data_IF_828190670209
#
_entry.id   IF_828190670209
#
_cell.length_a   1.000
_cell.length_b   1.000
_cell.length_c   1.000
_cell.angle_alpha   90.00
_cell.angle_beta   90.00
_cell.angle_gamma   90.00
#
_symmetry.space_group_name_H-M   'P 1'
#
loop_
_entity.id
_entity.type
_entity.pdbx_description
1 polymer ?
#
# COMPACT_ATOMS: atom_id res chain seq x y z
N UNK A 1 5.01 -10.64 -18.63
CA UNK A 1 3.58 -9.83 -18.35
C UNK A 1 2.98 -11.13 -18.10
N UNK A 2 3.00 -12.23 -19.21
CA UNK A 2 1.95 -13.29 -19.35
C UNK A 2 2.19 -14.37 -18.13
N UNK A 3 3.08 -14.07 -17.46
CA UNK A 3 3.03 -14.97 -15.96
C UNK A 3 3.05 -13.91 -14.48
N UNK A 4 2.02 -13.17 -14.68
CA UNK A 4 1.85 -11.76 -13.84
C UNK A 4 0.05 -12.40 -13.80
N UNK A 5 -0.13 -13.14 -12.43
CA UNK A 5 -1.44 -13.20 -12.48
C UNK A 5 -2.40 -11.60 -11.76
N UNK A 6 -1.69 -11.04 -11.28
CA UNK A 6 -2.80 -9.70 -11.03
C UNK A 6 -2.18 -8.32 -10.50
N UNK A 7 -2.20 -7.43 -10.89
CA UNK A 7 -1.84 -6.25 -9.63
C UNK A 7 -2.13 -6.06 -8.55
N UNK A 8 -1.68 -5.64 -6.89
CA UNK A 8 -2.13 -5.84 -5.75
C UNK A 8 -3.61 -5.11 -5.59
N UNK A 9 -3.97 -3.70 -6.68
CA UNK A 9 -5.52 -3.32 -6.87
C UNK A 9 -6.34 -3.93 -7.22
N UNK A 10 -5.92 -5.15 -8.23
CA UNK A 10 -6.80 -5.94 -8.73
C UNK A 10 -7.60 -7.01 -7.33
N UNK A 11 -6.75 -7.30 -6.71
CA UNK A 11 -6.54 -7.78 -5.71
C UNK A 11 -7.47 -7.51 -4.69
N UNK A 12 -7.55 -5.91 -4.01
CA UNK A 12 -8.06 -5.29 -3.03
C UNK A 12 -9.31 -5.22 -3.57
N UNK A 13 -9.70 -4.71 -4.80
CA UNK A 13 -10.60 -4.51 -5.80
C UNK A 13 -11.36 -5.77 -5.41
N UNK A 14 -10.82 -6.78 -5.13
CA UNK A 14 -11.78 -8.31 -5.53
C UNK A 14 -12.07 -8.31 -7.40
N UNK A 15 -11.33 -7.97 -8.10
CA UNK A 15 -11.59 -7.90 -9.85
C UNK A 15 -10.59 -9.04 -9.93
N UNK A 16 -10.22 -9.46 -9.24
CA UNK A 16 -9.19 -11.20 -9.30
C UNK A 16 -8.61 -11.52 -7.89
N UNK A 17 -9.11 -12.94 -8.77
CA UNK A 17 -8.68 -13.59 -6.74
C UNK A 17 -7.63 -13.33 -6.42
N UNK A 18 -7.03 -13.21 -4.69
CA UNK A 18 -5.94 -13.56 -4.23
C UNK A 18 -5.60 -15.35 -4.27
N UNK A 19 -4.83 -16.01 -3.42
CA UNK A 19 -4.72 -17.36 -2.96
C UNK A 19 -5.68 -18.31 -3.00
N UNK A 20 -6.03 -18.62 -3.27
CA UNK A 20 -7.15 -19.85 -3.22
C UNK A 20 -7.43 -21.27 -2.75
N UNK A 21 -5.63 -21.41 -2.91
CA UNK A 21 -5.41 -23.26 -1.76
C UNK A 21 -4.16 -22.99 -1.30
N UNK A 22 -4.11 -23.88 -0.46
CA UNK A 22 -3.06 -24.01 0.43
C UNK A 22 -1.31 -24.66 -0.03
N UNK A 23 -1.74 -25.61 -1.40
CA UNK A 23 -0.63 -25.73 -2.22
C UNK A 23 -0.21 -24.84 -3.30
N UNK A 24 -0.72 -23.92 -3.63
CA UNK A 24 -0.19 -22.76 -4.32
C UNK A 24 1.42 -22.10 -3.59
N UNK A 25 2.34 -21.42 -4.37
CA UNK A 25 3.10 -20.58 -3.70
C UNK A 25 3.03 -19.46 -4.80
N UNK A 26 2.82 -18.22 -3.82
CA UNK A 26 2.53 -17.06 -4.24
C UNK A 26 3.48 -16.07 -4.06
N UNK A 27 4.09 -15.40 -4.85
CA UNK A 27 5.13 -14.56 -5.02
C UNK A 27 4.87 -13.15 -4.99
N UNK A 28 4.69 -12.54 -3.99
CA UNK A 28 4.54 -10.99 -4.11
C UNK A 28 5.59 -9.55 -4.66
N UNK A 29 5.46 -8.99 -5.58
CA UNK A 29 6.80 -8.75 -5.97
C UNK A 29 6.05 -6.99 -6.08
N UNK A 30 6.89 -6.11 -5.06
CA UNK A 30 6.84 -4.24 -5.25
C UNK A 30 8.04 -3.91 -5.49
N UNK A 31 8.37 -2.82 -6.18
CA UNK A 31 9.40 -1.70 -6.65
C UNK A 31 9.14 -0.46 -5.84
N UNK A 32 7.55 -0.52 -5.16
CA UNK A 32 7.61 1.29 -4.67
C UNK A 32 6.45 1.41 -5.44
N UNK A 33 5.45 2.53 -4.90
CA UNK A 33 4.53 3.00 -5.54
C UNK A 33 4.46 4.32 -4.73
N UNK A 34 4.81 5.54 -5.13
CA UNK A 34 4.81 6.91 -4.95
C UNK A 34 3.18 7.06 -4.09
N UNK A 35 2.05 6.96 -4.59
CA UNK A 35 1.13 7.21 -3.56
C UNK A 35 0.49 6.66 -2.53
N UNK A 36 1.18 5.66 -2.37
CA UNK A 36 1.52 4.95 -0.94
C UNK A 36 2.11 5.84 -0.18
N UNK A 37 3.26 6.31 -0.36
CA UNK A 37 4.21 6.90 0.34
C UNK A 37 3.45 8.69 0.44
N UNK A 38 2.73 9.01 -0.14
CA UNK A 38 2.03 10.09 -0.40
C UNK A 38 0.83 9.97 0.31
N UNK A 39 -0.28 9.05 0.35
CA UNK A 39 -1.11 8.64 1.58
C UNK A 39 -0.97 8.30 2.79
N UNK A 40 0.41 7.73 3.03
CA UNK A 40 0.56 7.32 4.48
C UNK A 40 1.55 8.77 4.79
N UNK A 41 1.62 9.56 4.66
CA UNK A 41 2.81 10.81 4.83
C UNK A 41 1.34 11.80 5.17
N UNK A 42 -0.01 11.67 4.61
CA UNK A 42 -0.88 12.19 5.04
C UNK A 42 -1.65 11.88 5.82
N UNK A 43 -1.90 10.56 6.15
CA UNK A 43 -2.22 9.91 7.98
C UNK A 43 -1.98 10.11 8.80
N UNK A 44 -0.11 9.55 8.65
CA UNK A 44 1.25 10.52 9.85
C UNK A 44 0.61 11.76 10.21
N UNK A 45 0.58 12.42 9.03
CA UNK A 45 0.57 14.08 9.80
C UNK A 45 -0.67 14.45 10.23
N UNK A 46 -1.83 13.60 9.91
CA UNK A 46 -3.32 14.03 10.35
C UNK A 46 -3.24 13.40 11.61
N UNK A 47 -2.24 12.13 12.50
CA UNK A 47 -2.78 11.84 13.30
C UNK A 47 -1.76 13.01 14.39
N UNK A 48 -0.27 12.96 13.57
CA UNK A 48 0.51 14.20 14.64
C UNK A 48 -0.14 14.92 14.93
N UNK A 49 -1.30 15.90 14.11
CA UNK A 49 -1.99 16.79 14.64
C UNK A 49 -2.91 16.70 16.12
N UNK A 50 -3.90 15.81 15.67
CA UNK A 50 -4.46 15.25 16.52
C UNK A 50 -4.09 14.78 17.91
N UNK A 51 -2.97 14.34 17.73
CA UNK A 51 -2.31 13.92 19.63
C UNK A 51 -1.20 14.89 19.62
N UNK A 52 -0.88 16.03 19.16
CA UNK A 52 -0.08 17.56 18.78
C UNK A 52 1.24 16.91 19.22
N UNK A 53 2.00 16.09 18.45
CA UNK A 53 3.24 15.61 17.63
C UNK A 53 3.41 16.42 16.83
N UNK A 54 5.28 16.51 16.90
CA UNK A 54 5.70 17.43 16.07
C UNK A 54 6.17 18.86 16.16
N UNK A 55 6.80 19.36 15.32
CA UNK A 55 7.15 20.92 15.75
C UNK A 55 7.24 21.71 14.26
N UNK A 56 6.51 22.89 14.46
CA UNK A 56 6.25 23.83 13.23
C UNK A 56 7.39 24.51 12.72
N UNK A 57 8.17 24.26 12.24
CA UNK A 57 9.39 24.87 10.99
C UNK A 57 8.65 25.84 9.94
N UNK A 58 9.86 26.82 10.51
CA UNK A 58 9.40 28.33 10.27
C UNK A 58 10.32 28.30 9.16
N UNK A 59 10.88 29.00 7.35
CA UNK A 59 11.47 29.30 6.99
C UNK A 59 12.40 30.92 7.41
#
# INVERSE_FOLDING_TARGET
PEHIHAEIGEIINATKSGRSSHDEITFFKSCGVAVQDVVTASIALKNAERENLGKICIL
#
